data_IF_943211934975
#
_entry.id   IF_943211934975
#
_cell.length_a   1.000
_cell.length_b   1.000
_cell.length_c   1.000
_cell.angle_alpha   90.00
_cell.angle_beta   90.00
_cell.angle_gamma   90.00
#
_symmetry.space_group_name_H-M   'P 1'
#
loop_
_entity.id
_entity.type
_entity.pdbx_description
1 polymer ?
#
# COMPACT_ATOMS: atom_id res chain seq x y z
N UNK A 1 6.44 -9.15 -19.67
CA UNK A 1 6.16 -9.31 -18.18
C UNK A 1 4.77 -9.13 -18.26
N UNK A 2 3.93 -10.08 -17.82
CA UNK A 2 2.60 -10.29 -17.51
C UNK A 2 2.07 -8.95 -16.97
N UNK A 3 1.33 -7.72 -17.41
CA UNK A 3 0.75 -6.71 -16.73
C UNK A 3 0.90 -6.68 -15.04
N UNK A 4 -0.03 -8.01 -14.72
CA UNK A 4 0.06 -8.71 -13.32
C UNK A 4 0.84 -8.47 -12.37
N UNK A 5 2.14 -8.98 -13.14
CA UNK A 5 3.46 -9.03 -12.33
C UNK A 5 4.08 -7.85 -12.24
N UNK A 6 3.83 -6.71 -13.12
CA UNK A 6 4.46 -5.27 -12.87
C UNK A 6 3.62 -4.47 -11.64
N UNK A 7 2.08 -4.91 -11.92
CA UNK A 7 1.12 -4.20 -10.71
C UNK A 7 1.45 -4.83 -9.09
N UNK A 8 1.92 -6.19 -9.35
CA UNK A 8 2.46 -6.98 -7.84
C UNK A 8 3.78 -6.21 -7.43
N UNK A 9 4.83 -5.78 -8.54
CA UNK A 9 5.91 -5.49 -8.12
C UNK A 9 6.05 -3.75 -7.52
N UNK A 10 5.26 -3.39 -8.35
CA UNK A 10 5.22 -1.97 -8.03
C UNK A 10 4.81 -1.57 -6.93
N UNK A 11 3.41 -2.48 -6.73
CA UNK A 11 2.37 -1.57 -5.49
C UNK A 11 2.91 -2.18 -4.36
N UNK A 12 3.72 -3.27 -4.50
CA UNK A 12 4.30 -3.94 -3.33
C UNK A 12 5.45 -3.33 -2.72
N UNK A 13 6.22 -2.62 -3.69
CA UNK A 13 7.34 -1.40 -3.42
C UNK A 13 6.45 0.04 -3.12
N UNK A 14 5.73 0.67 -3.37
CA UNK A 14 5.45 1.43 -2.81
C UNK A 14 4.41 1.19 -1.47
N UNK A 15 3.94 0.13 -1.30
CA UNK A 15 3.52 -0.01 0.12
C UNK A 15 4.66 -0.40 1.30
N UNK A 16 6.18 -0.44 1.33
CA UNK A 16 6.88 -0.54 1.93
C UNK A 16 7.04 0.55 2.08
N UNK A 17 7.12 2.12 1.59
CA UNK A 17 7.12 2.94 2.20
C UNK A 17 6.26 3.69 2.20
N UNK A 18 4.65 3.33 2.63
CA UNK A 18 3.76 3.84 3.01
C UNK A 18 3.41 4.68 4.17
N UNK A 19 4.39 4.68 4.70
CA UNK A 19 4.48 4.75 6.39
C UNK A 19 4.83 6.52 5.79
N UNK A 20 5.04 7.16 5.41
CA UNK A 20 5.48 8.30 4.67
C UNK A 20 4.17 9.44 4.75
N UNK A 21 2.97 8.50 5.23
CA UNK A 21 1.60 9.58 5.02
C UNK A 21 0.87 9.45 3.62
N UNK A 22 -0.17 9.57 2.90
CA UNK A 22 -1.66 9.33 2.14
C UNK A 22 -0.37 9.90 0.72
N UNK A 23 0.04 11.28 1.21
CA UNK A 23 0.58 11.74 0.10
C UNK A 23 2.24 11.66 -0.59
N UNK A 24 2.77 10.67 0.35
CA UNK A 24 4.08 10.24 -0.21
C UNK A 24 3.61 9.16 -1.46
N UNK A 25 2.51 8.08 -0.90
CA UNK A 25 2.15 7.47 -1.54
C UNK A 25 1.65 7.53 -3.25
N UNK A 26 1.03 8.51 -3.06
CA UNK A 26 0.22 9.33 -4.34
C UNK A 26 1.44 9.48 -5.25
N UNK A 27 2.68 10.46 -4.72
CA UNK A 27 3.82 10.65 -5.50
C UNK A 27 4.48 9.33 -6.57
N UNK A 28 4.55 8.53 -5.48
CA UNK A 28 5.07 7.12 -5.87
C UNK A 28 4.35 6.41 -6.59
N UNK A 29 2.95 6.54 -6.77
CA UNK A 29 2.14 6.18 -7.59
C UNK A 29 1.96 6.61 -8.82
N UNK A 30 1.90 8.08 -9.08
CA UNK A 30 2.19 8.81 -9.93
C UNK A 30 3.58 8.76 -11.10
N UNK A 31 4.36 8.50 -10.32
CA UNK A 31 5.86 8.38 -10.74
C UNK A 31 5.32 7.03 -11.36
N UNK A 32 5.10 5.89 -10.94
CA UNK A 32 4.79 4.80 -11.50
C UNK A 32 4.11 4.36 -12.78
N UNK A 33 3.25 5.12 -12.62
CA UNK A 33 1.87 5.34 -13.57
C UNK A 33 2.55 5.87 -14.88
N UNK A 34 3.09 7.44 -14.38
CA UNK A 34 3.90 7.64 -15.75
C UNK A 34 5.34 7.32 -16.45
N UNK A 35 5.72 6.76 -15.43
CA UNK A 35 7.16 5.35 -16.27
C UNK A 35 6.52 4.17 -17.27
N UNK A 36 5.75 4.10 -16.77
CA UNK A 36 4.68 2.86 -17.52
C UNK A 36 3.91 2.92 -18.09
N UNK A 37 3.57 4.12 -18.45
CA UNK A 37 2.36 4.62 -19.22
C UNK A 37 1.24 4.16 -19.14
N UNK A 38 0.71 3.86 -17.74
CA UNK A 38 -0.49 3.28 -17.29
C UNK A 38 -1.64 3.94 -18.06
N UNK A 39 -1.38 5.69 -17.59
CA UNK A 39 -2.65 6.23 -17.93
C UNK A 39 -2.07 7.56 -17.81
N UNK A 40 -2.64 9.04 -18.38
CA UNK A 40 -2.24 9.80 -18.19
C UNK A 40 -2.39 10.58 -17.04
N UNK A 41 -1.36 11.84 -16.77
CA UNK A 41 -1.24 12.20 -15.74
C UNK A 41 -3.18 13.01 -15.29
N UNK A 42 -3.83 13.48 -15.92
CA UNK A 42 -4.89 13.96 -15.80
C UNK A 42 -5.94 13.32 -15.86
N UNK A 43 -5.29 11.54 -16.28
CA UNK A 43 -6.74 10.76 -15.56
C UNK A 43 -6.01 10.23 -14.33
N UNK A 44 -4.70 10.39 -13.83
CA UNK A 44 -4.67 10.01 -12.79
C UNK A 44 -5.01 11.14 -11.43
N UNK A 45 -4.90 12.22 -11.51
CA UNK A 45 -5.72 13.40 -11.14
C UNK A 45 -7.70 13.16 -10.71
N UNK A 46 -8.08 12.64 -11.70
CA UNK A 46 -9.32 12.30 -11.88
C UNK A 46 -9.39 11.10 -11.04
N UNK A 47 -8.92 10.66 -10.74
CA UNK A 47 -8.92 9.02 -10.25
C UNK A 47 -8.60 9.48 -8.39
N UNK A 48 -7.72 10.71 -8.58
CA UNK A 48 -7.52 11.14 -7.11
C UNK A 48 -8.99 11.62 -6.37
N UNK A 49 -9.67 12.23 -7.28
CA UNK A 49 -10.93 12.63 -6.75
C UNK A 49 -11.76 11.91 -6.15
N UNK A 50 -11.63 10.42 -7.09
CA UNK A 50 -12.85 9.72 -6.41
C UNK A 50 -12.14 8.57 -5.49
N UNK A 51 -10.94 8.71 -5.55
CA UNK A 51 -10.41 8.13 -4.17
C UNK A 51 -10.49 8.36 -3.06
N UNK A 52 -10.41 9.97 -2.96
CA UNK A 52 -10.71 10.95 -1.75
C UNK A 52 -12.28 10.78 -1.68
N UNK A 53 -13.19 10.50 -2.48
CA UNK A 53 -15.11 10.41 -2.42
C UNK A 53 -15.15 9.33 -2.24
N UNK A 54 -14.40 8.19 -1.66
CA UNK A 54 -14.59 7.39 -1.35
C UNK A 54 -14.15 6.58 -0.28
N UNK A 55 -14.94 6.43 0.70
CA UNK A 55 -14.22 6.09 1.91
C UNK A 55 -13.26 5.02 2.12
N UNK A 56 -12.74 5.55 3.08
CA UNK A 56 -11.00 4.83 3.39
C UNK A 56 -9.62 5.31 3.14
N UNK A 57 -8.47 4.24 3.49
CA UNK A 57 -7.40 4.82 2.66
C UNK A 57 -7.05 5.27 1.67
N UNK A 58 -6.82 6.40 1.40
CA UNK A 58 -6.58 7.04 -0.52
C UNK A 58 -5.45 5.70 -1.12
N UNK A 59 -4.17 5.85 -0.42
CA UNK A 59 -3.24 4.98 -0.85
C UNK A 59 -4.46 3.48 -1.51
N UNK A 60 -5.04 2.72 -0.56
CA UNK A 60 -5.49 1.29 -1.09
C UNK A 60 -6.37 1.87 -2.02
N UNK A 61 -7.40 2.75 -1.99
CA UNK A 61 -8.61 3.34 -2.87
C UNK A 61 -7.66 3.26 -4.30
N UNK A 62 -6.81 4.82 -4.81
CA UNK A 62 -5.99 4.65 -5.66
C UNK A 62 -5.17 3.07 -5.80
N UNK A 63 -4.53 2.31 -5.16
CA UNK A 63 -4.30 1.13 -5.90
C UNK A 63 -4.83 0.29 -6.75
N UNK A 64 -6.60 0.29 -5.99
CA UNK A 64 -7.52 -0.45 -6.56
C UNK A 64 -7.76 0.35 -8.05
N UNK A 65 -8.18 1.75 -8.20
CA UNK A 65 -8.47 2.06 -9.23
C UNK A 65 -7.30 1.73 -10.46
N UNK A 66 -6.11 2.33 -9.71
CA UNK A 66 -4.94 2.01 -10.93
C UNK A 66 -4.79 0.62 -11.19
N UNK A 67 -4.98 -0.75 -10.75
CA UNK A 67 -4.95 -1.74 -10.72
C UNK A 67 -6.15 -2.07 -11.44
N UNK A 68 -7.52 -1.89 -11.73
CA UNK A 68 -8.44 -1.58 -12.69
C UNK A 68 -7.88 -1.08 -14.00
N UNK A 69 -7.85 0.02 -14.06
CA UNK A 69 -7.49 0.63 -15.09
C UNK A 69 -6.33 -0.15 -16.16
N UNK A 70 -5.82 -0.61 -15.16
CA UNK A 70 -4.34 -1.83 -15.94
C UNK A 70 -4.64 -2.79 -16.31
N UNK A 71 -5.27 -3.59 -15.46
CA UNK A 71 -5.15 -4.77 -15.69
C UNK A 71 -6.67 -5.55 -14.90
N UNK A 72 -7.70 -4.75 -15.43
CA UNK A 72 -9.55 -5.42 -15.17
C UNK A 72 -9.41 -5.28 -13.43
N UNK A 73 -10.48 -6.04 -13.28
CA UNK A 73 -10.63 -6.96 -12.20
C UNK A 73 -9.18 -7.77 -11.35
N UNK A 74 -8.76 -8.48 -12.32
CA UNK A 74 -7.28 -8.98 -11.44
C UNK A 74 -6.47 -7.89 -11.27
N UNK A 75 -6.19 -7.08 -11.72
CA UNK A 75 -5.08 -5.99 -11.78
C UNK A 75 -5.69 -5.17 -10.61
N UNK A 76 -6.94 -4.78 -10.04
CA UNK A 76 -8.04 -3.96 -8.79
C UNK A 76 -6.78 -4.76 -7.78
N UNK A 77 -7.52 -6.26 -7.60
CA UNK A 77 -7.36 -6.91 -6.77
C UNK A 77 -5.98 -7.19 -6.17
N UNK A 78 -5.27 -7.33 -7.44
CA UNK A 78 -3.52 -7.98 -7.10
C UNK A 78 -2.77 -6.35 -6.56
N UNK A 79 -3.05 -5.21 -7.13
CA UNK A 79 -2.59 -3.73 -6.79
C UNK A 79 -3.28 -3.59 -5.41
N UNK A 80 -4.55 -3.74 -4.87
CA UNK A 80 -4.91 -3.75 -3.49
C UNK A 80 -4.20 -4.75 -2.76
N UNK A 81 -3.98 -6.20 -2.65
CA UNK A 81 -3.38 -6.85 -2.43
C UNK A 81 -1.83 -6.42 -1.71
N UNK A 82 -0.98 -6.02 -3.12
CA UNK A 82 0.12 -5.89 -2.79
C UNK A 82 0.34 -4.82 -2.28
N UNK A 83 -0.11 -4.01 -2.39
CA UNK A 83 0.27 -2.10 -1.60
C UNK A 83 -0.15 -2.47 0.32
N UNK A 84 -1.33 -3.67 0.28
CA UNK A 84 -1.31 -4.08 2.16
C UNK A 84 -0.05 -4.52 2.17
N UNK A 85 0.28 -5.71 1.96
CA UNK A 85 0.47 -6.76 1.97
C UNK A 85 1.97 -6.48 2.79
N UNK A 86 2.87 -5.28 2.79
CA UNK A 86 3.83 -4.62 3.32
C UNK A 86 3.65 -4.36 5.11
N UNK A 87 2.65 -3.97 5.18
CA UNK A 87 2.18 -2.99 6.02
C UNK A 87 1.68 -4.48 7.05
N UNK A 88 0.98 -5.49 6.48
CA UNK A 88 0.71 -6.18 7.00
C UNK A 88 1.48 -6.99 7.66
N UNK A 89 2.73 -7.25 6.63
CA UNK A 89 4.10 -8.32 7.38
C UNK A 89 4.80 -7.40 8.30
N UNK A 90 4.65 -6.26 8.08
CA UNK A 90 5.57 -5.42 9.50
C UNK A 90 5.13 -5.57 10.18
N UNK A 91 3.71 -5.02 10.34
CA UNK A 91 2.90 -5.45 11.65
C UNK A 91 2.89 -6.43 12.53
N UNK A 92 2.72 -7.53 11.76
CA UNK A 92 2.73 -8.70 12.59
C UNK A 92 4.16 -9.43 12.94
N UNK A 93 5.06 -8.91 12.10
CA UNK A 93 6.64 -9.11 12.33
C UNK A 93 6.89 -8.40 13.72
N UNK A 94 6.71 -7.23 14.00
CA UNK A 94 6.29 -5.86 14.96
C UNK A 94 5.41 -6.84 16.18
N UNK A 95 4.42 -7.10 15.68
CA UNK A 95 3.57 -7.94 17.34
C UNK A 95 4.59 -9.10 17.73
N UNK A 96 4.75 -9.67 16.82
CA UNK A 96 5.58 -11.41 17.47
C UNK A 96 6.98 -11.08 18.22
N UNK A 97 7.55 -9.64 18.03
CA UNK A 97 8.76 -9.79 18.37
C UNK A 97 8.24 -8.83 19.85
N UNK A 98 6.85 -8.05 19.87
CA UNK A 98 6.92 -7.25 20.84
C UNK A 98 6.35 -8.54 22.01
N UNK A 99 5.27 -9.29 21.22
CA UNK A 99 5.21 -10.38 22.58
C UNK A 99 6.03 -11.51 23.42
N UNK A 100 6.87 -11.61 22.46
CA UNK A 100 8.61 -12.27 23.25
C UNK A 100 9.39 -11.44 23.91
N UNK A 101 9.00 -10.19 23.89
CA UNK A 101 9.71 -9.36 24.62
C UNK A 101 9.19 -9.44 25.93
N UNK A 102 7.57 -9.20 25.65
CA UNK A 102 6.86 -8.78 27.06
C UNK A 102 6.26 -9.82 27.77
N UNK A 103 6.51 -11.01 27.60
CA UNK A 103 6.63 -12.01 28.38
C UNK A 103 7.73 -12.23 29.70
N UNK A 104 8.66 -11.39 29.62
CA UNK A 104 9.71 -11.86 30.15
C UNK A 104 9.36 -10.94 31.90
N UNK A 105 9.86 -11.75 32.69
CA UNK A 105 9.05 -11.20 33.97
C UNK A 105 9.76 -9.47 34.46
N UNK A 106 10.63 -9.51 33.61
CA UNK A 106 11.52 -8.13 34.21
C UNK A 106 10.76 -6.99 33.56
N UNK A 107 10.17 -7.12 32.08
CA UNK A 107 9.62 -6.30 31.39
C UNK A 107 8.30 -5.73 32.07
N UNK A 108 7.93 -7.21 32.29
CA UNK A 108 6.15 -6.86 33.15
C UNK A 108 6.31 -6.31 34.77
N UNK A 109 7.53 -6.03 35.19
CA UNK A 109 7.45 -5.30 36.13
C UNK A 109 7.75 -4.28 36.04
N UNK A 110 8.16 -3.39 34.36
CA UNK A 110 9.04 -2.19 34.33
C UNK A 110 7.88 -1.33 34.06
N UNK A 111 6.93 -2.12 33.19
CA UNK A 111 5.19 -1.54 32.16
C UNK A 111 3.93 -1.46 33.67
N UNK A 112 4.46 -2.43 35.03
CA UNK A 112 2.81 -2.09 35.81
C UNK A 112 3.07 -1.42 36.57
N UNK A 113 4.62 -0.70 36.57
CA UNK A 113 4.79 0.60 37.93
C UNK A 113 5.76 -0.16 38.96
#
# INVERSE_FOLDING_TARGET
MSALIQLFGSFFTIGLFAFGGGYAVLSFLQQEVERRGWMTTERFVDLIAIAQSTPGPIAINMATFVGYQTGGIPGALIATLAVSLPGMIMMTTFALFFFHFYERPKTQALFKG
#
